data_IF_059875494812
#
_entry.id   IF_059875494812
#
_cell.length_a   1.000
_cell.length_b   1.000
_cell.length_c   1.000
_cell.angle_alpha   90.00
_cell.angle_beta   90.00
_cell.angle_gamma   90.00
#
_symmetry.space_group_name_H-M   'P 1'
#
loop_
_entity.id
_entity.type
_entity.pdbx_description
1 polymer ?
#
# COMPACT_ATOMS: atom_id res chain seq x y z
N UNK A 1 11.66 4.38 5.97
CA UNK A 1 10.74 4.76 5.06
C UNK A 1 10.76 3.39 3.67
N UNK A 2 12.08 3.25 3.19
CA UNK A 2 11.62 1.56 2.41
C UNK A 2 10.77 0.59 2.83
N UNK A 3 10.76 0.60 4.43
CA UNK A 3 9.68 -0.55 5.05
C UNK A 3 8.34 -0.28 4.29
N UNK A 4 8.02 0.68 3.95
CA UNK A 4 6.31 1.25 3.58
C UNK A 4 5.98 0.71 2.53
N UNK A 5 7.42 0.88 1.68
CA UNK A 5 7.15 0.59 0.55
C UNK A 5 7.77 -1.10 -0.03
N UNK A 6 8.31 -1.78 0.65
CA UNK A 6 8.44 -3.11 0.34
C UNK A 6 7.43 -3.47 0.62
N UNK A 7 6.76 -3.13 1.99
CA UNK A 7 5.44 -3.87 2.61
C UNK A 7 4.35 -4.07 1.54
N UNK A 8 4.38 -2.73 1.01
CA UNK A 8 3.24 -2.26 0.13
C UNK A 8 3.33 -2.97 -1.64
N UNK A 9 4.86 -3.18 -2.01
CA UNK A 9 5.14 -3.57 -3.21
C UNK A 9 5.43 -5.16 -2.78
N UNK A 10 5.81 -5.59 -1.84
CA UNK A 10 6.04 -7.41 -1.90
C UNK A 10 5.20 -8.20 -1.26
N UNK A 11 4.59 -7.63 -0.09
CA UNK A 11 3.35 -7.91 0.64
C UNK A 11 1.80 -7.91 0.42
N UNK A 12 1.47 -6.48 0.14
CA UNK A 12 0.55 -6.52 -0.86
C UNK A 12 0.15 -6.37 -2.10
N UNK A 13 1.35 -6.58 -2.72
CA UNK A 13 1.62 -6.36 -4.39
C UNK A 13 0.95 -5.41 -5.36
N UNK A 14 1.04 -4.14 -4.41
CA UNK A 14 0.45 -2.68 -4.77
C UNK A 14 1.92 -1.53 -4.97
N UNK A 15 1.53 -1.24 -6.09
CA UNK A 15 2.88 -0.45 -6.92
C UNK A 15 2.17 0.96 -6.80
N UNK A 16 2.14 1.52 -5.43
CA UNK A 16 1.55 2.71 -5.23
C UNK A 16 2.97 4.25 -5.65
N UNK A 17 2.72 4.97 -5.75
CA UNK A 17 3.78 6.36 -5.23
C UNK A 17 4.13 6.98 -4.60
N UNK A 18 4.96 6.68 -4.00
CA UNK A 18 5.76 7.03 -2.33
C UNK A 18 5.55 8.49 -2.31
N UNK A 19 4.61 8.80 -1.32
CA UNK A 19 4.47 10.31 -0.70
C UNK A 19 5.26 11.02 -0.14
N UNK A 20 6.92 10.60 0.12
CA UNK A 20 8.23 11.33 -0.24
C UNK A 20 8.33 12.44 -0.91
N UNK A 21 7.68 11.47 -2.37
CA UNK A 21 8.24 12.29 -3.46
C UNK A 21 7.33 13.49 -4.19
N UNK A 22 6.26 13.80 -3.21
CA UNK A 22 5.54 15.23 -3.12
C UNK A 22 6.62 16.09 -2.11
N UNK A 23 7.33 15.95 -1.22
CA UNK A 23 8.09 16.78 -0.41
C UNK A 23 7.65 16.56 0.84
N UNK A 24 7.58 17.60 2.03
CA UNK A 24 7.87 17.40 3.00
C UNK A 24 6.59 17.23 3.79
N UNK A 25 5.93 16.18 4.67
CA UNK A 25 4.70 15.82 4.93
C UNK A 25 3.82 14.46 4.18
N UNK A 26 4.85 14.20 3.31
CA UNK A 26 4.39 12.86 2.65
C UNK A 26 5.06 11.78 3.12
N UNK A 27 5.82 11.91 4.09
CA UNK A 27 6.94 10.59 4.78
C UNK A 27 5.60 9.82 5.54
N UNK A 28 5.91 8.46 4.69
CA UNK A 28 4.67 7.95 5.81
C UNK A 28 3.59 7.70 4.65
N UNK A 29 3.66 8.26 3.85
CA UNK A 29 2.12 8.21 3.12
C UNK A 29 2.48 7.45 1.40
N UNK A 30 1.54 6.93 1.23
CA UNK A 30 0.86 6.49 -0.27
C UNK A 30 -0.20 6.88 -0.96
N UNK A 31 0.25 7.04 -2.16
CA UNK A 31 -0.60 7.73 -3.07
C UNK A 31 -1.46 6.86 -4.60
N UNK A 32 -2.66 6.32 -4.08
CA UNK A 32 -3.43 5.52 -5.19
C UNK A 32 -3.38 6.20 -6.49
N UNK A 33 -3.36 5.59 -6.97
CA UNK A 33 -4.50 5.97 -8.50
C UNK A 33 -5.77 5.46 -8.85
N UNK A 34 -6.83 6.03 -8.29
CA UNK A 34 -8.16 5.56 -8.71
C UNK A 34 -8.82 5.32 -9.96
N UNK A 35 -8.15 6.02 -11.12
CA UNK A 35 -8.93 6.41 -12.47
C UNK A 35 -8.49 4.55 -12.75
N UNK A 36 -9.16 3.63 -12.47
CA UNK A 36 -9.25 2.18 -12.91
C UNK A 36 -10.91 1.27 -13.21
N UNK A 37 -11.04 0.41 -13.75
CA UNK A 37 -12.37 -0.28 -13.06
C UNK A 37 -12.60 -0.42 -11.63
N UNK A 38 -13.67 -0.44 -11.52
CA UNK A 38 -14.51 -0.80 -10.04
C UNK A 38 -13.87 -2.39 -9.57
N UNK A 39 -13.24 -3.23 -10.17
CA UNK A 39 -13.07 -4.45 -9.79
C UNK A 39 -11.34 -4.33 -10.09
N UNK A 40 -10.84 -3.47 -10.35
CA UNK A 40 -9.65 -3.47 -9.82
C UNK A 40 -9.08 -2.88 -8.97
N UNK A 41 -10.37 -2.07 -8.48
CA UNK A 41 -10.31 -1.02 -7.08
C UNK A 41 -10.07 -2.41 -6.20
N UNK A 42 -11.68 -2.74 -6.40
CA UNK A 42 -11.56 -3.84 -5.21
C UNK A 42 -11.01 -5.06 -4.94
N UNK A 43 -10.19 -5.43 -5.91
CA UNK A 43 -8.61 -5.98 -5.86
C UNK A 43 -7.64 -5.71 -4.86
N UNK A 44 -7.49 -4.36 -5.68
CA UNK A 44 -5.85 -4.42 -4.77
C UNK A 44 -7.05 -3.73 -2.92
N UNK A 45 -7.76 -2.91 -2.68
CA UNK A 45 -8.32 -3.20 -1.47
C UNK A 45 -7.93 -4.52 -0.47
N UNK A 46 -8.79 -5.70 -1.66
CA UNK A 46 -9.02 -7.02 -0.93
C UNK A 46 -7.66 -7.42 -0.19
N UNK A 47 -6.26 -7.16 -1.23
CA UNK A 47 -5.02 -7.51 -1.19
C UNK A 47 -4.11 -6.70 0.10
N UNK A 48 -4.45 -5.55 -0.05
CA UNK A 48 -4.17 -4.68 1.18
C UNK A 48 -4.72 -5.02 2.01
N UNK A 49 -6.04 -5.75 2.58
CA UNK A 49 -6.75 -6.46 3.86
C UNK A 49 -6.14 -7.25 4.09
N UNK A 50 -5.72 -8.28 2.89
CA UNK A 50 -5.27 -9.41 3.54
C UNK A 50 -3.80 -9.30 4.08
N UNK A 51 -2.89 -8.47 3.33
CA UNK A 51 -1.73 -8.23 3.32
C UNK A 51 -1.58 -7.55 5.23
N UNK A 52 -2.53 -6.43 5.70
CA UNK A 52 -2.52 -5.84 6.87
C UNK A 52 -2.55 -6.85 8.00
N UNK A 53 -3.75 -7.55 7.93
CA UNK A 53 -4.11 -9.14 8.54
C UNK A 53 -3.05 -9.80 9.08
N UNK A 54 -2.07 -10.06 7.64
CA UNK A 54 -1.03 -10.74 7.99
C UNK A 54 0.32 -10.44 8.94
N UNK A 55 0.36 -8.62 8.78
CA UNK A 55 1.35 -8.23 9.24
C UNK A 55 0.80 -8.16 11.24
N UNK A 56 -0.70 -8.09 11.30
CA UNK A 56 -0.91 -8.07 12.33
C UNK A 56 -0.27 -9.41 13.41
N UNK A 57 -0.61 -10.36 12.97
CA UNK A 57 -0.79 -12.00 13.10
C UNK A 57 0.78 -12.21 13.48
N UNK A 58 1.77 -11.10 13.00
CA UNK A 58 3.45 -11.20 13.21
C UNK A 58 3.98 -10.94 14.88
N UNK A 59 2.80 -10.36 15.44
CA UNK A 59 3.14 -9.46 16.64
C UNK A 59 2.59 -10.05 17.31
N UNK A 60 2.36 -11.23 17.55
CA UNK A 60 1.86 -12.39 18.90
C UNK A 60 3.24 -13.49 19.43
#
# INVERSE_FOLDING_TARGET
>A
MEELDQFMLQKARLALNEGHIFGLGGEGFMRVNIACPRSTMEKALLQLEQAVKQLSHTGK
#
